data_IF_257519690920
#
_entry.id   IF_257519690920
#
_cell.length_a   1.000
_cell.length_b   1.000
_cell.length_c   1.000
_cell.angle_alpha   90.00
_cell.angle_beta   90.00
_cell.angle_gamma   90.00
#
_symmetry.space_group_name_H-M   'P 1'
#
loop_
_entity.id
_entity.type
_entity.pdbx_description
1 polymer ?
#
# COMPACT_ATOMS: atom_id res chain seq x y z
N UNK A 1 18.91 -2.18 18.22
CA UNK A 1 19.79 -1.27 18.00
C UNK A 1 19.45 -0.22 17.26
N UNK A 2 19.00 0.93 17.96
CA UNK A 2 18.08 1.82 16.72
C UNK A 2 18.93 1.95 15.31
N UNK A 3 17.44 2.21 14.67
CA UNK A 3 17.96 1.66 13.32
C UNK A 3 17.60 3.23 12.91
N UNK A 4 19.07 4.24 12.33
CA UNK A 4 19.01 5.59 12.25
C UNK A 4 17.92 5.81 11.04
N UNK A 5 16.60 6.65 11.00
CA UNK A 5 15.95 6.91 10.02
C UNK A 5 16.96 8.21 9.06
N UNK A 6 16.92 7.98 7.95
CA UNK A 6 17.13 9.19 7.05
C UNK A 6 16.28 10.45 7.64
N UNK A 7 16.85 11.72 7.42
CA UNK A 7 16.14 12.47 7.16
C UNK A 7 14.71 12.71 6.66
N UNK A 8 13.33 13.29 7.10
CA UNK A 8 11.96 13.12 6.84
C UNK A 8 11.92 13.84 5.26
N UNK A 9 13.00 14.98 4.53
CA UNK A 9 12.80 15.10 2.82
C UNK A 9 13.33 14.05 2.14
N UNK A 10 14.22 13.19 2.94
CA UNK A 10 14.85 12.45 2.02
C UNK A 10 14.03 11.40 1.94
N UNK A 11 13.07 10.60 2.97
CA UNK A 11 12.02 9.55 2.58
C UNK A 11 11.14 10.18 1.94
N UNK A 12 10.72 11.43 1.90
CA UNK A 12 9.73 12.15 0.79
C UNK A 12 10.58 12.03 -0.47
N UNK A 13 11.59 12.59 -0.77
CA UNK A 13 11.92 12.62 -2.16
C UNK A 13 12.35 11.61 -2.75
N UNK A 14 12.82 10.54 -2.34
CA UNK A 14 12.73 8.88 -2.64
C UNK A 14 11.31 8.68 -2.82
N UNK A 15 10.36 8.50 -2.19
CA UNK A 15 8.66 8.20 -1.97
C UNK A 15 8.75 9.14 -3.78
N UNK A 16 9.21 9.67 -3.36
CA UNK A 16 8.11 11.00 -4.86
C UNK A 16 8.73 10.49 -6.05
N UNK A 17 10.40 10.48 -6.11
CA UNK A 17 10.64 9.80 -7.28
C UNK A 17 10.38 8.08 -7.99
N UNK A 18 10.38 7.53 -6.94
CA UNK A 18 9.63 5.94 -7.45
C UNK A 18 8.27 6.50 -7.44
N UNK A 19 7.21 6.81 -7.02
CA UNK A 19 5.74 7.02 -7.49
C UNK A 19 5.90 7.84 -8.82
N UNK A 20 6.85 8.68 -9.13
CA UNK A 20 6.73 9.47 -10.50
C UNK A 20 6.62 8.46 -11.26
N UNK A 21 8.25 7.53 -10.93
CA UNK A 21 8.50 6.65 -12.12
C UNK A 21 7.04 5.31 -12.40
N UNK A 22 6.42 5.49 -11.02
CA UNK A 22 5.35 4.28 -11.53
C UNK A 22 4.09 5.08 -12.11
N UNK A 23 3.68 6.36 -12.33
CA UNK A 23 2.81 6.85 -12.72
C UNK A 23 3.99 7.01 -14.53
N UNK A 24 4.66 7.49 -14.52
CA UNK A 24 5.14 7.39 -16.08
C UNK A 24 5.09 6.04 -16.69
N UNK A 25 5.11 5.16 -15.56
CA UNK A 25 4.97 3.38 -16.77
C UNK A 25 3.68 3.05 -16.68
N UNK A 26 3.02 3.58 -15.78
CA UNK A 26 1.13 3.77 -15.86
C UNK A 26 0.68 3.87 -17.73
N UNK A 27 1.33 5.50 -17.17
CA UNK A 27 0.87 6.31 -19.07
C UNK A 27 1.53 5.84 -20.07
N UNK A 28 3.07 5.15 -20.27
CA UNK A 28 3.36 4.52 -21.42
C UNK A 28 2.67 3.26 -21.18
N UNK A 29 2.39 2.53 -20.63
CA UNK A 29 1.89 1.02 -20.90
C UNK A 29 0.65 1.34 -21.40
N UNK A 30 0.13 1.79 -20.04
CA UNK A 30 -1.47 2.30 -20.29
C UNK A 30 -1.69 3.68 -20.80
N UNK A 31 -1.87 3.92 -22.14
CA UNK A 31 -2.13 5.69 -22.37
C UNK A 31 -3.32 6.59 -21.82
N UNK A 32 -4.16 5.59 -21.53
CA UNK A 32 -5.89 5.86 -21.10
C UNK A 32 -6.25 5.28 -20.23
N UNK A 33 -5.57 4.51 -19.40
CA UNK A 33 -5.94 3.87 -18.04
C UNK A 33 -6.50 4.92 -16.92
N UNK A 34 -5.59 6.28 -17.05
CA UNK A 34 -6.13 7.28 -15.85
C UNK A 34 -7.58 7.88 -16.42
N UNK A 35 -8.13 8.00 -17.34
CA UNK A 35 -9.51 8.43 -18.13
C UNK A 35 -10.24 6.97 -17.72
N UNK A 36 -10.30 6.15 -18.38
CA UNK A 36 -10.93 4.92 -18.35
C UNK A 36 -11.13 4.77 -17.34
N UNK A 37 -10.01 4.66 -16.01
CA UNK A 37 -10.22 4.67 -14.46
C UNK A 37 -11.65 6.00 -14.09
N UNK A 38 -11.44 7.06 -14.57
CA UNK A 38 -12.24 7.69 -13.93
C UNK A 38 -13.58 7.45 -14.70
N UNK A 39 -13.84 7.43 -16.20
CA UNK A 39 -15.05 6.77 -16.68
C UNK A 39 -15.27 5.74 -16.03
N UNK A 40 -15.10 4.87 -15.30
CA UNK A 40 -15.38 3.85 -14.61
C UNK A 40 -16.27 4.24 -13.48
N UNK A 41 -15.25 5.23 -12.41
CA UNK A 41 -16.15 5.78 -11.29
C UNK A 41 -17.33 6.55 -12.04
N UNK A 42 -17.18 7.35 -12.40
CA UNK A 42 -18.24 8.13 -13.33
C UNK A 42 -19.59 7.44 -13.28
N UNK A 43 -19.62 6.04 -13.55
CA UNK A 43 -20.42 4.87 -13.59
C UNK A 43 -21.34 4.24 -12.74
N UNK A 44 -20.24 4.64 -11.49
CA UNK A 44 -21.13 4.06 -10.25
C UNK A 44 -22.10 4.27 -9.76
N UNK A 45 -23.10 3.21 -9.58
CA UNK A 45 -24.33 2.94 -9.57
C UNK A 45 -25.47 3.38 -10.17
N UNK A 46 -24.76 3.83 -11.40
CA UNK A 46 -25.73 4.04 -13.16
C UNK A 46 -26.42 2.99 -13.26
N UNK A 47 -26.10 1.58 -12.88
CA UNK A 47 -26.88 0.29 -13.07
C UNK A 47 -26.71 -0.61 -12.06
N UNK A 48 -27.01 -1.86 -12.24
CA UNK A 48 -26.65 -3.29 -11.49
C UNK A 48 -25.50 -3.85 -11.65
N UNK A 49 -24.87 -3.62 -12.81
CA UNK A 49 -23.54 -3.89 -13.09
C UNK A 49 -22.23 -3.05 -12.42
N UNK A 50 -22.47 -1.55 -12.14
CA UNK A 50 -22.22 -0.29 -11.60
C UNK A 50 -22.25 -0.78 -10.19
N UNK A 51 -22.75 -1.60 -9.49
CA UNK A 51 -23.24 -1.18 -8.17
C UNK A 51 -21.77 -1.62 -7.10
N UNK A 52 -21.60 -0.94 -6.44
CA UNK A 52 -20.77 -1.30 -5.30
C UNK A 52 -20.92 0.16 -4.42
N UNK A 53 -20.14 -0.51 -2.76
CA UNK A 53 -20.18 0.86 -2.22
C UNK A 53 -19.15 1.79 -2.26
N UNK A 54 -19.94 2.65 -1.27
CA UNK A 54 -18.65 4.15 -1.41
C UNK A 54 -17.66 3.72 -0.64
N UNK A 55 -17.37 3.10 0.41
CA UNK A 55 -15.75 2.93 0.90
C UNK A 55 -14.79 2.36 0.03
N UNK A 56 -15.26 1.65 -1.51
CA UNK A 56 -14.51 1.49 -2.42
C UNK A 56 -14.65 2.58 -3.58
N UNK A 57 -13.34 3.07 -4.15
CA UNK A 57 -13.54 3.86 -4.91
C UNK A 57 -13.80 3.31 -6.20
N UNK A 58 -13.23 2.34 -6.65
CA UNK A 58 -13.12 1.16 -7.89
C UNK A 58 -12.93 -0.15 -7.49
N UNK A 59 -14.14 -0.78 -8.24
CA UNK A 59 -13.40 -2.30 -8.05
C UNK A 59 -12.46 -2.46 -8.89
N UNK A 60 -11.78 -3.29 -9.11
CA UNK A 60 -10.18 -3.68 -9.63
C UNK A 60 -10.61 -4.51 -11.24
N UNK A 61 -11.97 -4.85 -10.92
CA UNK A 61 -12.98 -4.64 -12.43
C UNK A 61 -12.52 -4.02 -13.78
N UNK A 62 -12.70 -2.55 -13.34
CA UNK A 62 -12.24 -1.61 -13.95
C UNK A 62 -10.54 -1.90 -14.67
N UNK A 63 -10.04 -1.99 -13.99
CA UNK A 63 -8.38 -2.17 -13.89
C UNK A 63 -7.86 -3.82 -15.04
N UNK A 64 -9.21 -4.49 -14.77
CA UNK A 64 -9.16 -5.82 -15.43
C UNK A 64 -9.79 -5.61 -16.70
N UNK A 65 -10.41 -4.63 -17.00
CA UNK A 65 -11.17 -4.42 -17.98
C UNK A 65 -10.15 -3.57 -18.78
N UNK A 66 -9.42 -2.41 -18.45
CA UNK A 66 -8.33 -2.07 -19.16
C UNK A 66 -7.09 -3.06 -19.33
N UNK A 67 -6.86 -3.89 -18.57
CA UNK A 67 -5.83 -5.04 -19.06
C UNK A 67 -6.12 -5.58 -20.28
N UNK A 68 -7.42 -6.51 -19.86
CA UNK A 68 -8.30 -6.48 -20.74
C UNK A 68 -8.19 -6.02 -22.48
N UNK A 69 -8.30 -5.01 -22.29
CA UNK A 69 -8.41 -4.13 -23.99
C UNK A 69 -6.94 -4.31 -24.39
N UNK A 70 -6.00 -4.20 -23.82
CA UNK A 70 -4.59 -3.92 -24.22
C UNK A 70 -3.84 -5.20 -24.59
N UNK A 71 -4.71 -6.26 -24.47
CA UNK A 71 -4.56 -7.35 -25.71
C UNK A 71 -3.41 -8.75 -25.52
N UNK A 72 -2.74 -8.51 -24.21
CA UNK A 72 -2.29 -9.70 -23.23
C UNK A 72 -1.28 -9.03 -22.49
N UNK A 73 -1.19 -8.32 -21.14
CA UNK A 73 -0.06 -7.81 -20.18
C UNK A 73 0.01 -8.45 -18.85
N UNK A 74 0.78 -8.12 -18.36
CA UNK A 74 0.98 -9.36 -17.15
C UNK A 74 -0.26 -8.68 -16.46
N UNK A 75 -0.65 -10.29 -15.72
CA UNK A 75 -1.85 -10.38 -14.52
C UNK A 75 -1.50 -9.15 -13.60
N UNK A 76 -0.29 -9.14 -13.18
CA UNK A 76 -0.07 -8.28 -11.75
C UNK A 76 -0.29 -7.20 -11.93
N UNK A 77 -0.19 -6.32 -13.34
CA UNK A 77 -1.09 -5.15 -13.96
C UNK A 77 -2.28 -4.73 -13.82
N UNK A 78 -3.36 -6.19 -13.61
CA UNK A 78 -4.43 -5.53 -12.96
C UNK A 78 -4.55 -4.84 -11.20
N UNK A 79 -3.66 -5.21 -10.46
CA UNK A 79 -3.09 -4.59 -9.17
C UNK A 79 -2.24 -3.49 -9.19
N UNK A 80 -1.33 -3.15 -10.43
CA UNK A 80 -0.78 -2.34 -10.03
C UNK A 80 -1.24 -0.91 -11.11
N UNK A 81 -2.31 -0.94 -12.22
CA UNK A 81 -3.22 -0.08 -12.45
C UNK A 81 -4.24 0.36 -11.32
N UNK A 82 -5.12 -0.94 -10.52
CA UNK A 82 -5.67 -0.07 -9.58
C UNK A 82 -5.28 0.81 -8.39
N UNK A 83 -3.87 0.70 -8.24
CA UNK A 83 -3.38 0.73 -6.86
C UNK A 83 -2.61 2.55 -7.42
N UNK A 84 -1.83 2.01 -8.50
CA UNK A 84 -1.04 3.48 -8.84
C UNK A 84 -2.13 4.57 -9.77
N UNK A 85 -3.35 3.82 -10.50
CA UNK A 85 -4.46 4.81 -11.01
C UNK A 85 -5.33 5.34 -9.87
N UNK A 86 -5.70 4.54 -8.81
CA UNK A 86 -6.70 5.31 -7.61
C UNK A 86 -5.83 6.14 -6.89
N UNK A 87 -4.35 6.18 -6.54
CA UNK A 87 -3.57 6.76 -6.18
C UNK A 87 -3.37 8.39 -7.10
N UNK A 88 -3.68 8.20 -8.10
CA UNK A 88 -2.97 9.34 -8.57
C UNK A 88 -4.43 10.04 -8.77
N UNK A 89 -5.62 9.74 -8.89
CA UNK A 89 -6.58 10.53 -8.86
C UNK A 89 -7.83 10.65 -7.53
N UNK A 90 -7.27 9.83 -6.36
CA UNK A 90 -7.94 9.98 -5.15
C UNK A 90 -7.47 11.17 -3.75
N UNK A 91 -6.27 12.40 -4.59
CA UNK A 91 -5.82 12.90 -3.89
C UNK A 91 -4.48 12.68 -3.59
N UNK A 92 -3.72 11.64 -3.64
CA UNK A 92 -1.78 11.67 -4.08
C UNK A 92 -1.30 11.50 -2.62
N UNK A 93 -1.67 10.89 -1.70
CA UNK A 93 -1.44 10.99 -0.24
C UNK A 93 -0.30 10.08 -0.04
N UNK A 94 0.40 10.54 0.30
CA UNK A 94 2.04 10.26 0.63
C UNK A 94 2.06 10.20 2.71
N UNK A 95 2.13 9.09 2.70
CA UNK A 95 2.49 9.41 4.61
C UNK A 95 3.55 8.57 4.96
N UNK A 96 4.06 9.05 5.75
CA UNK A 96 5.40 9.19 6.40
C UNK A 96 5.10 8.84 7.85
N UNK A 97 5.62 8.14 8.45
CA UNK A 97 5.98 7.51 10.11
C UNK A 97 6.90 8.38 10.53
N UNK A 98 6.38 8.66 11.74
CA UNK A 98 7.98 9.72 12.58
C UNK A 98 8.39 8.11 13.26
N UNK A 99 10.07 8.76 14.13
CA UNK A 99 10.70 8.00 15.12
C UNK A 99 9.90 7.23 15.68
N UNK A 100 9.02 7.56 16.30
CA UNK A 100 8.30 6.77 17.59
C UNK A 100 7.21 5.72 16.62
N UNK A 101 6.51 6.21 15.98
CA UNK A 101 5.97 5.34 14.79
C UNK A 101 6.44 4.09 13.99
N UNK A 102 7.88 4.61 14.03
CA UNK A 102 8.98 3.31 13.31
C UNK A 102 9.17 2.44 14.10
N UNK A 103 9.89 2.89 15.22
CA UNK A 103 10.41 2.30 16.44
C UNK A 103 9.16 1.39 16.82
N UNK A 104 7.73 1.79 17.05
CA UNK A 104 6.50 0.88 17.66
C UNK A 104 6.18 -0.19 16.45
N UNK A 105 6.37 0.04 15.77
CA UNK A 105 5.70 -0.69 14.34
C UNK A 105 6.33 -1.40 13.20
N UNK A 106 7.72 -0.34 13.09
CA UNK A 106 8.54 -1.11 12.12
C UNK A 106 9.42 -1.96 12.32
N UNK A 107 9.19 -3.62 11.80
CA UNK A 107 10.23 -4.05 12.75
C UNK A 107 11.75 -3.84 12.34
N UNK A 108 12.56 -3.97 13.69
CA UNK A 108 13.68 -4.20 13.59
C UNK A 108 14.03 -5.81 13.08
N UNK A 109 15.59 -5.62 12.13
CA UNK A 109 15.70 -6.77 11.38
C UNK A 109 15.60 -7.94 12.69
N UNK A 110 15.71 -7.60 13.66
CA UNK A 110 16.19 -8.57 14.77
C UNK A 110 14.95 -9.62 14.68
N UNK A 111 13.58 -8.56 14.42
CA UNK A 111 12.16 -9.21 14.39
C UNK A 111 12.06 -10.31 13.84
N UNK A 112 12.39 -10.67 12.47
CA UNK A 112 11.97 -11.39 11.16
C UNK A 112 12.66 -12.35 11.85
N UNK A 113 13.10 -12.92 13.13
CA UNK A 113 13.31 -14.23 13.53
C UNK A 113 12.22 -14.33 14.93
N UNK A 114 11.66 -13.74 14.66
CA UNK A 114 10.12 -14.22 15.30
C UNK A 114 8.80 -15.20 14.49
N UNK A 115 8.28 -15.99 15.34
CA UNK A 115 7.23 -16.30 14.57
C UNK A 115 5.88 -16.18 13.92
N UNK A 116 5.56 -15.98 12.94
CA UNK A 116 4.15 -15.98 12.56
C UNK A 116 3.06 -15.58 13.23
N UNK A 117 3.26 -16.95 14.31
CA UNK A 117 2.14 -17.20 15.53
C UNK A 117 1.97 -15.44 16.27
N UNK A 118 3.01 -15.75 16.65
CA UNK A 118 4.03 -14.48 17.93
C UNK A 118 2.92 -13.13 17.11
N UNK A 119 2.82 -13.03 16.10
CA UNK A 119 2.66 -11.19 15.41
C UNK A 119 1.16 -11.26 14.54
N UNK A 120 0.31 -12.19 14.73
CA UNK A 120 -1.14 -12.06 14.23
C UNK A 120 -1.92 -11.18 15.21
N UNK A 121 -2.14 -10.29 13.53
CA UNK A 121 -2.05 -8.73 14.22
C UNK A 121 -4.38 -9.49 13.45
N UNK A 122 -4.66 -8.57 14.69
CA UNK A 122 -6.21 -8.43 14.60
C UNK A 122 -6.85 -7.39 13.56
N UNK A 123 -7.87 -8.03 12.91
CA UNK A 123 -8.12 -7.03 11.83
C UNK A 123 -9.53 -6.31 12.42
N UNK A 124 -9.17 -4.97 12.25
CA UNK A 124 -10.72 -4.31 12.67
C UNK A 124 -11.16 -3.80 11.33
N UNK A 125 -12.15 -4.31 11.37
CA UNK A 125 -13.09 -4.28 9.59
C UNK A 125 -13.73 -2.71 9.43
N UNK A 126 -13.79 -2.39 10.60
CA UNK A 126 -15.21 -1.10 10.70
C UNK A 126 -14.53 0.02 10.35
N UNK A 127 -12.59 -0.07 11.77
CA UNK A 127 -11.83 0.86 11.12
C UNK A 127 -11.24 1.09 9.88
N UNK A 128 -11.06 -0.51 9.46
CA UNK A 128 -10.56 -0.04 7.97
C UNK A 128 -10.91 0.78 6.81
N UNK A 129 -12.53 0.08 6.97
CA UNK A 129 -13.24 0.88 5.71
C UNK A 129 -13.95 2.10 6.21
N UNK A 130 -13.71 2.92 7.11
CA UNK A 130 -13.85 4.02 7.64
C UNK A 130 -12.47 5.37 7.24
N UNK A 131 -11.44 4.52 7.56
CA UNK A 131 -10.44 5.58 7.61
C UNK A 131 -9.59 5.18 6.33
N UNK A 132 -10.06 4.09 5.42
CA UNK A 132 -9.55 3.73 3.86
C UNK A 132 -10.70 4.52 2.79
N UNK A 133 -11.90 5.01 3.50
CA UNK A 133 -12.93 5.01 2.47
C UNK A 133 -12.72 5.72 1.06
N UNK A 134 -12.69 5.51 0.02
CA UNK A 134 -12.38 6.03 -1.35
C UNK A 134 -11.14 6.41 -1.62
N UNK A 135 -10.40 6.08 -0.87
CA UNK A 135 -8.65 6.68 -0.64
C UNK A 135 -7.54 6.05 -1.06
N UNK A 136 -6.22 6.22 -1.91
CA UNK A 136 -5.18 5.44 -1.49
C UNK A 136 -4.00 6.28 -1.39
N UNK A 137 -3.95 5.25 -0.28
CA UNK A 137 -2.06 5.85 0.02
C UNK A 137 -1.14 5.37 0.08
N UNK A 138 -0.44 6.14 -0.50
CA UNK A 138 1.36 5.45 -0.20
C UNK A 138 2.49 5.60 1.30
N UNK A 139 2.46 4.55 1.72
CA UNK A 139 3.01 4.56 3.01
C UNK A 139 3.92 4.51 2.65
N UNK A 140 5.44 5.20 2.90
CA UNK A 140 7.00 5.37 2.56
C UNK A 140 7.36 4.61 3.90
N UNK A 141 8.05 3.15 3.88
CA UNK A 141 9.28 2.43 4.56
C UNK A 141 10.13 3.24 4.48
N UNK A 142 10.60 4.13 6.22
CA UNK A 142 11.58 4.88 6.59
C UNK A 142 12.62 3.96 6.57
N UNK A 143 12.86 2.46 6.56
CA UNK A 143 14.09 1.75 7.50
C UNK A 143 14.70 1.72 6.27
N UNK A 144 15.87 1.82 6.03
CA UNK A 144 16.98 1.04 4.89
C UNK A 144 16.98 0.05 4.88
N UNK A 145 17.62 -0.79 3.31
CA UNK A 145 17.91 -2.23 4.04
C UNK A 145 18.79 -2.68 4.59
N UNK A 146 19.32 -3.59 5.05
CA UNK A 146 20.20 -4.31 5.78
C UNK A 146 21.29 -4.30 4.91
N UNK A 147 22.54 -3.59 5.58
CA UNK A 147 23.94 -3.67 4.75
C UNK A 147 24.44 -4.55 4.59
N UNK A 148 24.03 -5.94 5.54
CA UNK A 148 24.35 -7.19 5.55
C UNK A 148 25.05 -8.05 3.78
N UNK A 149 24.60 -7.51 3.19
CA UNK A 149 23.97 -7.95 1.63
C UNK A 149 23.11 -9.03 1.48
N UNK A 150 22.10 -9.31 2.56
CA UNK A 150 21.28 -10.64 2.82
C UNK A 150 19.57 -9.64 2.83
N UNK A 151 19.55 -8.45 1.71
CA UNK A 151 18.10 -7.63 1.42
C UNK A 151 17.20 -9.04 1.08
N UNK A 152 15.96 -9.47 1.38
CA UNK A 152 15.13 -10.39 1.42
C UNK A 152 14.57 -9.47 0.14
N UNK A 153 14.57 -10.73 -0.86
CA UNK A 153 13.57 -10.50 -2.14
C UNK A 153 12.39 -9.61 -2.00
N UNK A 154 11.60 -9.90 -0.74
CA UNK A 154 10.36 -9.10 -0.25
C UNK A 154 10.67 -7.84 0.70
N UNK A 155 12.10 -7.26 0.96
CA UNK A 155 12.06 -5.83 1.39
C UNK A 155 11.42 -4.73 0.61
N UNK A 156 10.83 -3.90 1.11
CA UNK A 156 9.36 -2.68 1.05
C UNK A 156 10.00 -2.17 1.02
N UNK A 157 10.16 -0.80 -0.25
CA UNK A 157 10.49 0.41 0.67
C UNK A 157 8.98 1.32 0.37
N UNK A 158 8.31 0.64 0.17
CA UNK A 158 6.73 1.76 0.70
C UNK A 158 6.07 0.43 -0.10
N UNK A 159 4.90 1.20 0.23
CA UNK A 159 3.43 0.23 -0.10
C UNK A 159 2.27 1.54 -0.53
N UNK A 160 1.25 0.81 -1.46
CA UNK A 160 -0.02 1.35 -1.59
C UNK A 160 -1.03 0.64 -1.02
N UNK A 161 -1.55 1.40 -0.48
CA UNK A 161 -2.90 0.44 0.01
C UNK A 161 -4.03 0.93 -0.35
N UNK A 162 -5.48 0.84 -0.49
CA UNK A 162 -6.55 0.88 -1.10
C UNK A 162 -7.53 -0.36 -1.12
N UNK A 163 -8.86 -0.03 -0.45
CA UNK A 163 -10.12 -0.70 -0.42
C UNK A 163 -10.31 -1.59 -1.68
N UNK A 164 -10.81 -2.15 -1.74
CA UNK A 164 -11.88 -3.23 -3.00
C UNK A 164 -12.56 -3.82 -2.47
N UNK A 165 -13.72 -4.02 -3.47
CA UNK A 165 -14.93 -4.69 -3.43
C UNK A 165 -15.04 -5.66 -4.68
N UNK A 166 -14.73 -7.01 -4.33
CA UNK A 166 -14.83 -7.85 -5.37
C UNK A 166 -15.76 -8.64 -5.91
N UNK A 167 -16.36 -7.86 -6.72
CA UNK A 167 -17.53 -7.72 -7.37
C UNK A 167 -17.79 -9.27 -8.05
N UNK A 168 -17.35 -10.41 -8.00
CA UNK A 168 -17.67 -11.45 -7.84
C UNK A 168 -18.18 -12.15 -6.19
N UNK A 169 -17.60 -11.84 -5.63
CA UNK A 169 -18.04 -12.56 -4.03
C UNK A 169 -19.00 -11.21 -3.23
N UNK A 170 -19.08 -10.29 -3.52
CA UNK A 170 -18.94 -9.42 -2.92
C UNK A 170 -18.47 -8.83 -1.87
N UNK A 171 -16.74 -9.47 -1.32
CA UNK A 171 -16.19 -8.81 -0.38
C UNK A 171 -15.71 -8.19 -0.06
N UNK A 172 -15.45 -7.55 0.71
CA UNK A 172 -14.61 -6.39 0.88
C UNK A 172 -13.42 -6.90 0.97
N UNK A 173 -11.91 -6.21 0.98
CA UNK A 173 -10.70 -6.62 0.62
C UNK A 173 -9.64 -5.05 0.90
N UNK A 174 -8.58 -5.77 1.38
CA UNK A 174 -7.30 -4.95 1.91
C UNK A 174 -6.21 -4.73 0.78
N UNK A 175 -6.21 -3.99 -0.38
CA UNK A 175 -5.21 -4.10 -1.42
C UNK A 175 -3.75 -3.31 -1.00
N UNK A 176 -3.01 -3.71 -1.58
CA UNK A 176 -2.05 -3.61 -1.05
C UNK A 176 -0.82 -3.62 -2.26
N UNK A 177 -0.05 -2.64 -2.70
CA UNK A 177 0.95 -2.90 -3.83
C UNK A 177 1.92 -2.63 -3.46
N UNK A 178 2.98 -3.78 -2.98
CA UNK A 178 4.22 -3.62 -2.28
C UNK A 178 5.36 -2.89 -3.23
N UNK A 179 5.88 -1.53 -2.77
CA UNK A 179 7.00 -1.29 -4.00
C UNK A 179 8.35 -2.22 -3.07
N UNK A 180 9.23 -2.69 -4.07
CA UNK A 180 10.75 -3.15 -3.67
C UNK A 180 11.91 -2.33 -4.64
N UNK A 181 11.54 -1.22 -5.01
CA UNK A 181 12.56 -0.14 -5.71
C UNK A 181 13.23 -0.65 -6.74
N UNK A 182 12.27 -1.52 -7.69
CA UNK A 182 13.07 -1.83 -8.75
C UNK A 182 12.58 -1.53 -10.25
N UNK A 183 11.26 -1.20 -9.94
CA UNK A 183 10.22 -0.47 -11.17
C UNK A 183 8.79 -0.97 -11.24
N UNK A 184 8.40 -1.09 -12.57
CA UNK A 184 7.34 -1.63 -12.37
C UNK A 184 6.55 -3.04 -12.26
N UNK A 185 7.71 -3.76 -13.13
CA UNK A 185 7.81 -4.92 -12.50
C UNK A 185 7.85 -5.58 -11.08
N UNK A 186 8.38 -5.04 -10.46
CA UNK A 186 8.44 -5.69 -9.15
C UNK A 186 7.69 -4.89 -8.42
N UNK A 187 6.65 -3.79 -9.24
CA UNK A 187 5.07 -3.55 -7.92
C UNK A 187 4.46 -5.02 -7.84
N UNK A 188 4.33 -5.84 -6.61
CA UNK A 188 4.33 -6.94 -6.08
C UNK A 188 2.61 -6.63 -5.17
N UNK A 189 1.45 -7.17 -6.13
CA UNK A 189 0.07 -7.01 -6.08
C UNK A 189 -0.15 -8.02 -5.02
N UNK A 190 -0.91 -7.60 -3.57
CA UNK A 190 -1.10 -8.52 -2.20
C UNK A 190 -2.36 -8.37 -2.08
N UNK A 191 -3.33 -8.99 -1.29
CA UNK A 191 -4.81 -8.38 -0.43
C UNK A 191 -5.23 -9.66 0.57
N UNK A 192 -6.00 -8.82 1.23
CA UNK A 192 -6.07 -9.23 2.51
C UNK A 192 -7.51 -8.93 2.29
N UNK A 193 -7.97 -10.64 2.81
CA UNK A 193 -9.91 -10.49 2.52
C UNK A 193 -9.61 -9.52 4.27
N UNK A 194 -10.82 -8.31 4.77
CA UNK A 194 -10.66 -7.79 6.08
C UNK A 194 -12.19 -8.30 6.63
N UNK A 195 -12.78 -9.75 6.28
CA UNK A 195 -13.92 -9.92 6.92
C UNK A 195 -13.35 -11.48 7.84
N UNK A 196 -11.87 -11.26 8.14
CA UNK A 196 -11.31 -12.42 8.88
C UNK A 196 -10.67 -12.02 10.38
N UNK A 197 -10.54 -12.88 10.84
CA UNK A 197 -10.36 -12.64 12.49
C UNK A 197 -9.24 -11.29 12.38
N UNK A 198 -7.93 -12.36 11.64
CA UNK A 198 -6.72 -12.11 11.63
C UNK A 198 -6.11 -12.07 10.16
N UNK A 199 -4.77 -11.08 10.48
CA UNK A 199 -3.72 -11.22 9.02
C UNK A 199 -3.12 -12.20 9.04
N UNK A 200 -2.53 -13.30 10.18
CA UNK A 200 -2.17 -14.30 9.67
C UNK A 200 -3.09 -15.21 9.12
N UNK A 201 -4.22 -14.97 9.11
CA UNK A 201 -5.70 -15.85 8.79
C UNK A 201 -5.73 -15.55 7.24
N UNK A 202 -5.56 -14.40 7.15
CA UNK A 202 -5.88 -13.63 5.71
C UNK A 202 -4.84 -14.07 4.88
N UNK A 203 -3.08 -14.02 5.32
CA UNK A 203 -2.37 -14.19 4.84
C UNK A 203 -2.22 -16.10 4.11
N UNK A 204 -2.74 -16.63 4.93
CA UNK A 204 -2.57 -18.17 4.70
C UNK A 204 -3.89 -18.29 4.13
N UNK A 205 -4.69 -17.72 3.99
CA UNK A 205 -6.32 -18.12 3.04
C UNK A 205 -5.40 -17.51 1.42
N UNK A 206 -5.08 -16.36 1.21
CA UNK A 206 -4.43 -15.27 -0.14
C UNK A 206 -3.50 -17.02 -0.60
N UNK A 207 -2.56 -17.30 0.53
CA UNK A 207 -1.26 -18.82 0.06
C UNK A 207 -1.85 -19.77 -0.41
N UNK A 208 -3.20 -20.11 0.25
CA UNK A 208 -3.95 -21.49 -0.19
C UNK A 208 -4.63 -21.25 -1.56
N UNK A 209 -4.80 -19.88 -2.17
CA UNK A 209 -5.47 -19.25 -3.53
C UNK A 209 -4.14 -19.33 -4.34
N UNK A 210 -2.92 -19.19 -3.84
CA UNK A 210 -1.70 -19.15 -4.95
C UNK A 210 -1.30 -21.07 -5.09
N UNK A 211 -1.74 -22.05 -4.87
CA UNK A 211 -1.30 -22.84 -5.16
C UNK A 211 -1.42 -23.31 -6.01
N UNK A 212 -0.98 -23.11 -7.17
CA UNK A 212 -0.54 -23.20 -8.42
C UNK A 212 0.71 -23.08 -8.78
N UNK A 213 1.67 -22.75 -7.74
CA UNK A 213 3.22 -22.07 -7.94
C UNK A 213 3.94 -22.02 -6.71
N UNK A 214 4.99 -22.60 -6.27
CA UNK A 214 5.69 -22.52 -5.44
C UNK A 214 5.12 -22.33 -3.79
N UNK A 215 5.34 -23.45 -3.17
CA UNK A 215 5.32 -23.52 -1.74
C UNK A 215 6.28 -22.72 -0.88
N UNK A 216 6.94 -22.28 -1.54
CA UNK A 216 8.49 -21.65 -0.25
C UNK A 216 8.28 -20.11 -0.17
N UNK A 217 7.67 -19.46 -1.73
CA UNK A 217 7.63 -18.33 -1.85
C UNK A 217 6.46 -17.87 -1.17
N UNK A 218 5.38 -18.61 -0.71
CA UNK A 218 4.30 -18.37 0.71
C UNK A 218 4.41 -18.07 1.81
N UNK A 219 5.41 -18.90 2.02
CA UNK A 219 5.70 -18.39 3.69
C UNK A 219 6.56 -17.40 3.85
N UNK A 220 7.49 -16.94 2.82
CA UNK A 220 8.34 -15.57 2.96
C UNK A 220 7.71 -14.29 2.22
N UNK A 221 5.98 -14.77 1.52
CA UNK A 221 5.36 -13.48 1.51
C UNK A 221 4.10 -13.29 2.89
N UNK A 222 4.04 -14.41 3.64
CA UNK A 222 3.23 -14.22 4.83
C UNK A 222 4.18 -13.65 5.53
N UNK A 223 5.72 -13.90 6.04
CA UNK A 223 6.25 -13.15 6.77
C UNK A 223 6.43 -11.52 6.32
N UNK A 224 6.83 -11.33 5.07
CA UNK A 224 6.49 -9.85 4.68
C UNK A 224 5.73 -9.02 4.98
N UNK A 225 4.46 -9.93 5.05
CA UNK A 225 3.22 -8.97 5.26
C UNK A 225 2.80 -8.85 6.61
N UNK A 226 3.11 -9.58 7.62
CA UNK A 226 3.53 -9.96 8.87
C UNK A 226 4.33 -8.32 9.20
N UNK A 227 5.21 -8.89 9.01
CA UNK A 227 6.53 -8.56 9.20
C UNK A 227 6.63 -6.88 8.95
N UNK A 228 6.60 -6.21 7.39
CA UNK A 228 6.95 -5.37 7.49
C UNK A 228 6.04 -4.63 6.66
N UNK A 229 4.52 -4.96 6.79
CA UNK A 229 3.39 -4.26 6.01
C UNK A 229 2.24 -3.88 6.95
N UNK A 230 1.82 -4.58 8.05
CA UNK A 230 0.85 -4.76 8.71
C UNK A 230 1.29 -4.15 10.08
N UNK A 231 2.10 -3.54 10.54
CA UNK A 231 2.77 -2.92 11.29
C UNK A 231 2.30 -1.47 10.69
N UNK A 232 3.31 -1.59 9.49
CA UNK A 232 3.11 0.13 9.13
C UNK A 232 1.76 0.50 8.89
N UNK A 233 0.89 -0.54 8.65
CA UNK A 233 -1.21 -0.26 8.54
C UNK A 233 -1.33 -0.10 9.79
N UNK A 234 -1.29 -0.68 10.57
CA UNK A 234 -1.71 -0.23 12.02
C UNK A 234 -0.80 0.72 13.15
N UNK A 235 -0.13 1.33 12.36
CA UNK A 235 0.48 2.91 12.56
C UNK A 235 -0.42 3.29 12.04
N UNK A 236 -1.10 3.47 10.75
CA UNK A 236 -2.32 4.28 10.12
C UNK A 236 -3.55 4.14 10.90
N UNK A 237 -3.37 2.99 11.07
CA UNK A 237 -4.63 2.78 12.11
C UNK A 237 -4.93 3.05 13.79
N UNK A 238 -4.03 3.54 14.17
CA UNK A 238 -4.10 3.23 15.58
C UNK A 238 -4.57 4.69 16.33
N UNK A 239 -5.44 4.16 16.86
CA UNK A 239 -5.97 6.02 17.99
C UNK A 239 -5.08 6.66 17.95
N UNK A 240 -4.39 5.87 18.89
CA UNK A 240 -3.09 7.01 19.80
C UNK A 240 -2.03 7.37 18.61
N UNK A 241 -2.33 6.95 17.64
CA UNK A 241 -1.52 7.34 16.13
C UNK A 241 -2.18 9.23 15.81
N UNK A 242 -1.71 10.34 15.52
CA UNK A 242 -2.33 10.59 14.78
C UNK A 242 -1.74 11.16 13.16
N UNK A 243 -2.68 11.30 12.03
CA UNK A 243 -2.24 11.64 11.03
C UNK A 243 -2.44 13.22 10.69
N UNK A 244 -1.41 14.00 10.98
CA UNK A 244 -0.43 15.16 10.78
C UNK A 244 -0.39 15.54 9.51
N UNK A 245 -0.95 16.83 8.63
CA UNK A 245 -1.11 17.26 7.44
C UNK A 245 -2.12 17.69 6.76
N UNK A 246 -2.21 18.14 5.59
CA UNK A 246 -1.38 17.77 4.66
C UNK A 246 -0.03 18.60 4.67
N UNK A 247 1.31 18.82 4.59
CA UNK A 247 2.42 19.53 4.86
C UNK A 247 2.69 19.68 2.88
N UNK A 248 2.82 20.80 2.51
CA UNK A 248 3.61 20.64 1.37
C UNK A 248 4.62 20.35 1.43
N UNK A 249 4.88 19.67 0.19
CA UNK A 249 6.17 19.37 -0.37
C UNK A 249 7.73 20.48 -0.04
N UNK A 250 8.76 20.54 0.10
CA UNK A 250 9.20 21.36 -0.32
C UNK A 250 9.59 21.52 -1.29
N UNK A 251 9.38 22.66 -1.73
CA UNK A 251 9.85 22.94 -3.76
C UNK A 251 11.10 22.94 -3.38
N UNK A 252 11.35 21.92 -3.72
CA UNK A 252 13.12 21.65 -4.52
C UNK A 252 13.19 21.80 -6.13
N UNK A 253 13.76 21.81 -6.80
CA UNK A 253 14.09 22.42 -7.88
C UNK A 253 13.82 20.74 -8.74
N UNK A 254 14.68 19.47 -7.84
CA UNK A 254 15.28 18.63 -8.70
C UNK A 254 13.43 17.34 -8.28
N UNK A 255 13.03 17.62 -7.73
CA UNK A 255 11.74 16.97 -7.54
C UNK A 255 10.59 17.45 -8.24
N UNK A 256 10.36 18.10 -8.63
CA UNK A 256 9.02 19.11 -9.30
C UNK A 256 8.08 19.31 -10.26
N UNK A 257 7.90 17.92 -11.12
CA UNK A 257 7.29 17.79 -11.88
C UNK A 257 6.33 16.65 -11.65
N UNK A 258 6.35 15.76 -10.89
CA UNK A 258 6.10 14.31 -10.83
C UNK A 258 4.95 14.53 -9.53
N UNK A 259 5.48 14.87 -8.54
CA UNK A 259 4.43 15.40 -7.36
C UNK A 259 3.56 16.57 -7.18
N UNK A 260 3.35 17.06 -8.25
CA UNK A 260 2.54 18.16 -8.15
C UNK A 260 1.42 18.23 -7.80
N UNK A 261 0.50 18.45 -6.88
CA UNK A 261 -0.24 18.13 -6.09
C UNK A 261 -0.54 16.89 -5.18
N UNK A 262 0.76 16.11 -5.18
CA UNK A 262 0.66 15.44 -3.60
C UNK A 262 0.72 15.89 -2.35
N UNK A 263 0.09 15.51 -1.63
CA UNK A 263 -0.04 15.47 -0.22
C UNK A 263 0.59 15.20 0.68
N UNK A 264 1.67 14.92 1.55
CA UNK A 264 2.39 14.52 2.76
C UNK A 264 1.75 15.19 3.57
N UNK A 265 1.43 13.14 4.59
CA UNK A 265 0.74 13.22 5.61
C UNK A 265 2.01 12.62 7.04
N UNK A 266 1.69 12.94 7.81
CA UNK A 266 3.05 12.31 9.29
C UNK A 266 1.97 11.50 10.10
N UNK A 267 2.75 10.41 10.25
CA UNK A 267 1.74 9.72 11.14
C UNK A 267 3.03 9.79 12.91
N UNK A 268 2.34 10.15 13.66
CA UNK A 268 3.33 10.74 14.73
C UNK A 268 2.01 10.16 15.50
N UNK A 269 2.86 10.29 17.32
CA UNK A 269 1.85 9.65 18.88
C UNK A 269 1.26 11.13 18.75
N UNK A 270 -0.32 10.84 19.06
CA UNK A 270 -1.48 11.71 19.05
C UNK A 270 -1.13 12.14 20.42
N UNK A 271 -0.82 11.93 21.46
CA UNK A 271 -0.24 12.72 22.62
C UNK A 271 1.54 12.46 22.74
N UNK A 272 1.65 14.27 22.77
CA UNK A 272 3.42 13.97 22.63
C UNK A 272 4.24 13.20 24.31
N UNK A 273 3.15 13.50 25.51
CA UNK A 273 3.51 12.65 26.47
C UNK A 273 3.54 10.91 26.16
N UNK A 274 3.25 9.98 25.33
CA UNK A 274 3.59 8.75 25.40
C UNK A 274 4.77 8.20 24.68
N UNK A 275 5.65 9.75 24.07
CA UNK A 275 6.98 10.01 23.71
C UNK A 275 8.31 9.10 24.44
N UNK A 276 7.59 9.18 25.55
CA UNK A 276 8.78 9.24 27.51
C UNK A 276 8.34 7.89 27.78
N UNK A 277 7.72 6.38 27.31
CA UNK A 277 7.90 5.28 27.92
C UNK A 277 8.87 4.49 26.85
#
# INVERSE_FOLDING_TARGET
>A
MVVAIPPAQQVVADAAARIGGHQKQLRTRYPHALTQLKHFEDQRNSSPEFSWPDWCWLPMAASAAIVREAGLPDPADIGRIAAVGQWTLTGRHVVLPDQYVTDLHVPDASRLGMEVADMDLAIDRTLLLRELEGHCYYLANPVAPPDDGKVSMWWTVGLYVHLEHDVKTGRAELRMLLDHDRGWEHLTPVWVHIDQPSLAWSARDAAASIRSAAAGATADMVRALVFMVWPMLAALLNPGITLTGPTPLPQSDTYLPLLRGAQVWHLAAGDPTLRSV
#
